data_IF_093516522342
#
_entry.id   IF_093516522342
#
_cell.length_a   1.000
_cell.length_b   1.000
_cell.length_c   1.000
_cell.angle_alpha   90.00
_cell.angle_beta   90.00
_cell.angle_gamma   90.00
#
_symmetry.space_group_name_H-M   'P 1'
#
loop_
_entity.id
_entity.type
_entity.pdbx_description
1 polymer ?
#
# COMPACT_ATOMS: atom_id res chain seq x y z
N UNK A 1 -6.35 -9.01 19.28
CA UNK A 1 -6.68 -9.09 17.66
C UNK A 1 -6.81 -7.97 16.40
N UNK A 2 -5.96 -7.84 15.74
CA UNK A 2 -6.33 -6.22 15.54
C UNK A 2 -7.26 -6.39 14.46
N UNK A 3 -8.45 -5.67 14.26
CA UNK A 3 -9.42 -5.79 13.40
C UNK A 3 -8.60 -4.87 11.71
N UNK A 4 -8.95 -6.06 10.79
CA UNK A 4 -8.80 -5.94 9.59
C UNK A 4 -7.16 -5.96 9.04
N UNK A 5 -6.62 -6.29 10.02
CA UNK A 5 -5.15 -6.43 9.94
C UNK A 5 -4.68 -4.58 9.66
N UNK A 6 -5.36 -3.63 10.46
CA UNK A 6 -4.35 -2.38 10.16
C UNK A 6 -3.58 -2.02 10.82
N UNK A 7 -2.50 -1.21 10.49
CA UNK A 7 -1.47 -0.36 10.89
C UNK A 7 -0.75 0.62 10.18
N UNK A 8 -0.21 1.70 11.18
CA UNK A 8 0.51 2.57 10.03
C UNK A 8 1.86 2.03 10.01
N UNK A 9 2.12 1.99 8.93
CA UNK A 9 3.88 2.39 8.81
C UNK A 9 4.28 3.72 9.01
N UNK A 10 3.94 4.57 8.62
CA UNK A 10 3.94 6.31 8.96
C UNK A 10 2.73 6.96 9.03
N UNK A 11 2.97 7.08 11.10
CA UNK A 11 2.16 7.36 11.60
C UNK A 11 1.10 9.04 11.05
N UNK A 12 -0.03 8.87 10.89
CA UNK A 12 -0.86 9.27 10.14
C UNK A 12 -1.05 9.97 8.71
N UNK A 13 0.06 9.02 7.52
CA UNK A 13 0.19 9.13 6.88
C UNK A 13 0.34 8.11 6.07
N UNK A 14 0.58 6.94 6.11
CA UNK A 14 0.62 6.10 5.11
C UNK A 14 0.09 4.36 6.31
N UNK A 15 -0.93 3.80 5.82
CA UNK A 15 -0.93 2.53 6.42
C UNK A 15 -1.11 1.00 5.39
N UNK A 16 -1.01 -0.13 6.34
CA UNK A 16 -1.32 -0.99 5.74
C UNK A 16 -2.81 -2.26 6.45
N UNK A 17 -3.61 -2.41 5.23
CA UNK A 17 -4.77 -3.08 5.78
C UNK A 17 -5.23 -4.18 5.34
N UNK A 18 -6.10 -5.06 5.40
CA UNK A 18 -6.90 -6.22 4.55
C UNK A 18 -7.86 -4.73 3.98
N UNK A 19 -8.16 -5.63 2.76
CA UNK A 19 -9.14 -4.77 2.17
C UNK A 19 -10.60 -4.42 2.06
N UNK A 20 -11.34 -3.93 1.86
CA UNK A 20 -12.98 -3.51 2.64
C UNK A 20 -13.89 -4.32 1.88
N UNK A 21 -14.28 -5.26 2.29
CA UNK A 21 -15.29 -6.32 2.03
C UNK A 21 -16.97 -5.70 2.41
N UNK A 22 -17.44 -4.78 3.28
CA UNK A 22 -17.84 -3.68 3.68
C UNK A 22 -18.40 -2.90 3.58
N UNK A 23 -19.44 -1.81 3.81
CA UNK A 23 -19.21 -0.34 4.10
C UNK A 23 -18.83 -0.20 6.04
N UNK A 24 -18.79 -1.40 7.03
CA UNK A 24 -18.20 -1.16 8.25
C UNK A 24 -16.70 -1.10 8.00
N UNK A 25 -16.38 -2.05 7.23
CA UNK A 25 -14.85 -2.40 6.84
C UNK A 25 -14.32 -0.26 6.48
N UNK A 26 -15.24 -0.21 5.77
CA UNK A 26 -14.84 1.49 4.92
C UNK A 26 -15.47 2.46 6.30
N UNK A 27 -16.05 2.38 7.18
CA UNK A 27 -16.08 3.10 8.08
C UNK A 27 -14.79 2.99 9.26
N UNK A 28 -14.82 1.92 9.91
CA UNK A 28 -13.50 1.48 10.19
C UNK A 28 -12.10 2.31 9.60
N UNK A 29 -12.06 2.05 8.44
CA UNK A 29 -10.95 3.09 8.02
C UNK A 29 -11.13 4.47 8.11
N UNK A 30 -11.94 5.25 7.59
CA UNK A 30 -12.46 6.34 7.97
C UNK A 30 -12.22 6.72 9.08
N UNK A 31 -12.58 6.25 10.58
CA UNK A 31 -12.52 6.68 11.59
C UNK A 31 -11.31 6.19 12.25
N UNK A 32 -10.23 5.70 11.74
CA UNK A 32 -8.69 5.55 11.92
C UNK A 32 -7.73 6.94 11.47
N UNK A 33 -8.89 7.90 10.91
CA UNK A 33 -7.78 8.87 10.35
C UNK A 33 -7.59 8.78 8.27
N UNK A 34 -7.77 7.70 8.04
CA UNK A 34 -8.25 7.06 6.40
C UNK A 34 -8.65 8.21 5.94
N UNK A 35 -8.24 8.97 4.54
CA UNK A 35 -8.63 9.96 3.65
C UNK A 35 -8.72 9.08 2.25
N UNK A 36 -7.50 8.12 1.86
CA UNK A 36 -7.35 7.73 0.79
C UNK A 36 -7.16 6.20 0.67
N UNK A 37 -7.84 5.52 -0.54
CA UNK A 37 -7.41 4.22 -0.16
C UNK A 37 -6.80 3.42 -1.37
N UNK A 38 -6.05 2.67 -1.63
CA UNK A 38 -5.76 1.65 -2.74
C UNK A 38 -5.60 0.38 -2.38
N UNK A 39 -6.19 0.01 -3.42
CA UNK A 39 -7.26 -1.46 -3.58
C UNK A 39 -6.46 -2.41 -4.28
N UNK A 40 -5.98 -3.64 -3.84
CA UNK A 40 -5.62 -4.61 -5.47
C UNK A 40 -6.54 -5.62 -5.37
N UNK A 41 -7.66 -5.99 -4.77
CA UNK A 41 -8.25 -7.23 -4.64
C UNK A 41 -9.52 -7.03 -5.22
N UNK A 42 -9.79 -7.86 -5.83
CA UNK A 42 -11.01 -7.89 -6.27
C UNK A 42 -12.51 -7.89 -5.77
N UNK A 43 -12.71 -8.61 -5.11
CA UNK A 43 -13.95 -8.98 -3.77
C UNK A 43 -13.70 -7.39 -3.05
N UNK A 44 -13.18 -6.27 -2.85
CA UNK A 44 -13.21 -5.67 -2.08
C UNK A 44 -13.99 -4.51 -2.40
N UNK A 45 -14.89 -3.49 -2.13
CA UNK A 45 -16.08 -2.55 -2.35
C UNK A 45 -15.37 -1.33 -2.35
N UNK A 46 -15.51 -0.32 -3.49
CA UNK A 46 -15.36 0.32 -3.76
C UNK A 46 -15.52 1.90 -3.01
N UNK A 47 -14.73 2.57 -2.37
CA UNK A 47 -14.75 3.81 -1.37
C UNK A 47 -15.84 5.25 -2.11
N UNK A 48 -15.76 5.14 -3.53
CA UNK A 48 -16.22 6.05 -4.16
C UNK A 48 -18.31 5.36 -4.19
N UNK A 49 -19.03 4.68 -3.97
CA UNK A 49 -20.05 4.30 -3.81
C UNK A 49 -21.34 5.19 -3.07
N UNK A 50 -21.17 6.41 -3.50
CA UNK A 50 -22.17 7.24 -3.26
C UNK A 50 -22.21 8.25 -2.13
N UNK A 51 -21.20 8.91 -2.23
CA UNK A 51 -20.88 9.98 -1.40
C UNK A 51 -20.72 9.52 0.52
N UNK A 52 -21.17 8.89 0.88
CA UNK A 52 -21.18 8.37 2.63
C UNK A 52 -19.64 8.37 3.37
N UNK A 53 -18.52 8.43 2.15
CA UNK A 53 -17.09 8.85 3.12
C UNK A 53 -16.37 9.84 2.06
N UNK A 54 -15.75 11.01 2.46
CA UNK A 54 -14.89 11.28 1.66
C UNK A 54 -13.70 10.60 1.87
N UNK A 55 -13.32 9.82 1.02
CA UNK A 55 -12.60 8.97 0.62
C UNK A 55 -12.21 8.74 -1.15
N UNK A 56 -10.86 9.03 -1.20
CA UNK A 56 -10.52 9.00 -2.71
C UNK A 56 -10.13 7.56 -2.64
N UNK A 57 -10.30 7.30 -3.93
CA UNK A 57 -9.97 5.74 -3.85
C UNK A 57 -9.01 5.34 -5.10
N UNK A 58 -8.47 4.87 -5.36
CA UNK A 58 -7.28 3.96 -6.58
C UNK A 58 -7.58 2.49 -6.24
N UNK A 59 -8.17 1.81 -7.64
CA UNK A 59 -8.06 0.34 -7.58
C UNK A 59 -7.27 0.06 -8.51
N UNK A 60 -6.23 -0.83 -8.20
CA UNK A 60 -4.94 -1.53 -8.89
C UNK A 60 -4.70 -2.75 -9.24
N UNK A 61 -5.65 -3.65 -9.89
CA UNK A 61 -6.05 -5.23 -9.70
C UNK A 61 -4.83 -6.19 -9.50
N UNK A 62 -3.93 -6.82 -8.79
CA UNK A 62 -3.13 -7.77 -8.81
C UNK A 62 -3.20 -9.01 -7.89
N UNK A 63 -3.06 -9.88 -9.10
CA UNK A 63 -3.17 -11.15 -8.78
C UNK A 63 -2.77 -11.77 -7.23
N UNK A 64 -3.48 -13.10 -6.89
CA UNK A 64 -3.05 -13.10 -5.27
C UNK A 64 -1.84 -13.95 -5.38
N UNK A 65 -0.55 -13.90 -4.48
CA UNK A 65 -0.06 -14.18 -4.29
C UNK A 65 1.42 -14.10 -5.37
N UNK A 66 1.09 -12.63 -6.28
CA UNK A 66 1.85 -12.35 -7.05
C UNK A 66 2.44 -11.03 -7.06
N UNK A 67 3.13 -10.24 -7.33
CA UNK A 67 3.87 -8.88 -7.04
C UNK A 67 2.84 -8.06 -8.00
N UNK A 68 2.30 -6.90 -7.64
CA UNK A 68 2.25 -5.81 -8.61
C UNK A 68 3.39 -5.69 -9.51
N UNK A 69 3.33 -5.62 -11.14
CA UNK A 69 3.88 -4.99 -12.54
C UNK A 69 4.61 -3.93 -12.30
N UNK A 70 5.72 -3.30 -12.24
CA UNK A 70 6.47 -1.88 -12.19
C UNK A 70 5.32 -0.59 -12.26
N UNK A 71 4.61 -1.03 -13.66
CA UNK A 71 3.29 -0.01 -13.84
C UNK A 71 2.33 0.47 -13.08
N UNK A 72 2.07 -1.13 -12.46
CA UNK A 72 1.22 -0.63 -11.08
C UNK A 72 1.98 -0.35 -10.02
N UNK A 73 3.27 -0.53 -9.46
CA UNK A 73 4.09 0.07 -8.65
C UNK A 73 4.04 1.31 -8.14
N UNK A 74 4.51 1.97 -9.74
CA UNK A 74 5.03 3.10 -9.74
C UNK A 74 3.39 4.04 -10.05
N UNK A 75 2.19 3.83 -10.74
CA UNK A 75 1.01 4.35 -10.39
C UNK A 75 0.57 4.36 -9.07
N UNK A 76 0.84 3.06 -8.21
CA UNK A 76 0.51 3.12 -6.75
C UNK A 76 1.13 4.36 -6.03
N UNK A 77 2.56 4.33 -6.17
CA UNK A 77 3.72 4.97 -5.39
C UNK A 77 3.09 6.65 -6.04
N UNK A 78 2.74 7.05 -6.89
CA UNK A 78 2.59 8.51 -7.32
C UNK A 78 1.07 8.34 -6.93
N UNK A 79 0.16 7.94 -6.71
CA UNK A 79 -1.37 8.23 -5.70
C UNK A 79 -0.65 8.28 -4.50
N UNK A 80 -0.14 7.68 -3.97
CA UNK A 80 0.50 7.76 -2.19
C UNK A 80 0.92 8.95 -2.16
N UNK A 81 2.18 9.25 -3.05
CA UNK A 81 2.58 10.80 -2.66
C UNK A 81 1.87 11.97 -2.67
N UNK A 82 0.98 11.67 -3.90
CA UNK A 82 0.52 13.18 -4.20
C UNK A 82 -0.89 13.26 -3.32
N UNK A 83 -1.35 11.32 -2.66
CA UNK A 83 -2.66 11.94 -1.32
C UNK A 83 -2.08 12.40 -0.11
N UNK A 84 -0.66 11.70 0.26
CA UNK A 84 -0.24 11.85 1.94
C UNK A 84 0.56 13.53 1.45
N UNK A 85 1.26 14.04 0.33
CA UNK A 85 1.43 15.69 -0.16
C UNK A 85 0.50 16.41 0.21
N UNK A 86 -1.14 16.24 -0.19
CA UNK A 86 -2.32 17.07 0.19
C UNK A 86 -2.90 16.46 1.75
N UNK A 87 -1.98 16.07 2.57
CA UNK A 87 -2.76 15.49 3.99
C UNK A 87 -3.79 14.86 4.05
N UNK A 88 -3.81 13.73 3.30
CA UNK A 88 -4.43 12.92 2.68
C UNK A 88 -4.54 11.49 2.94
N UNK A 89 -3.91 10.90 4.65
CA UNK A 89 -3.47 9.59 4.90
C UNK A 89 -3.73 8.64 4.01
N UNK A 90 -3.50 7.65 3.76
CA UNK A 90 -3.47 6.46 2.84
C UNK A 90 -3.55 5.00 3.61
N UNK A 91 -3.99 3.87 2.84
CA UNK A 91 -3.95 2.72 3.02
C UNK A 91 -3.56 2.26 2.14
N UNK A 92 -3.27 1.03 1.97
CA UNK A 92 -2.60 0.08 1.08
C UNK A 92 -3.11 -0.94 1.37
N UNK A 93 -4.31 -1.83 0.35
CA UNK A 93 -5.02 -2.76 1.13
C UNK A 93 -4.68 -3.86 -0.50
N UNK A 94 -5.08 -5.46 0.03
CA UNK A 94 -5.06 -6.92 -0.93
C UNK A 94 -5.93 -7.18 -0.36
N UNK A 95 -6.22 -8.60 -0.28
CA UNK A 95 -6.83 -9.41 0.83
C UNK A 95 -6.94 -9.41 2.15
N UNK A 96 -5.73 -9.94 2.41
CA UNK A 96 -5.17 -10.13 3.91
C UNK A 96 -4.24 -9.00 4.73
N UNK A 97 -4.00 -7.86 3.57
CA UNK A 97 -2.78 -7.11 4.35
C UNK A 97 -1.49 -7.65 4.20
N UNK A 98 -1.07 -7.77 3.70
CA UNK A 98 0.35 -9.17 4.19
C UNK A 98 1.00 -9.02 2.81
N UNK A 99 0.53 -10.04 2.48
CA UNK A 99 1.89 -9.67 0.91
C UNK A 99 2.03 -8.64 -0.06
N UNK A 100 0.89 -8.55 -1.23
CA UNK A 100 1.03 -7.50 -2.22
C UNK A 100 1.37 -6.14 -1.68
N UNK A 101 0.28 -5.83 0.06
CA UNK A 101 0.22 -4.63 0.65
C UNK A 101 1.89 -4.45 1.02
N UNK A 102 2.67 -5.45 1.55
CA UNK A 102 4.00 -5.44 2.40
C UNK A 102 4.39 -4.60 0.72
N UNK A 103 4.55 -5.53 0.24
CA UNK A 103 5.39 -5.11 -1.10
C UNK A 103 5.30 -3.48 -1.66
N UNK A 104 4.21 -2.81 -1.69
CA UNK A 104 3.20 -1.74 -2.13
C UNK A 104 3.91 -1.04 -0.83
N UNK A 105 3.89 -1.29 0.00
CA UNK A 105 4.69 -0.28 1.40
C UNK A 105 5.86 -0.17 1.68
N UNK A 106 6.89 -1.72 0.99
CA UNK A 106 8.45 -0.97 1.13
C UNK A 106 8.99 -0.46 -0.09
N UNK A 107 8.09 -0.43 -1.27
CA UNK A 107 8.65 -0.18 -2.45
C UNK A 107 8.36 1.67 -2.48
N UNK A 108 7.23 2.18 -1.25
CA UNK A 108 6.53 3.85 -1.14
C UNK A 108 7.92 3.90 -0.39
N UNK A 109 8.63 2.58 0.80
CA UNK A 109 9.53 3.43 1.62
C UNK A 109 11.10 3.63 0.66
N UNK A 110 11.12 2.75 0.18
CA UNK A 110 12.35 3.10 -0.82
C UNK A 110 12.17 4.43 -1.78
N UNK A 111 10.93 4.66 -2.12
CA UNK A 111 10.63 5.90 -3.28
C UNK A 111 10.64 6.67 -1.89
N UNK A 112 10.91 7.26 -0.48
CA UNK A 112 11.41 7.83 0.24
C UNK A 112 12.53 7.85 0.70
N UNK A 113 13.39 7.21 0.38
CA UNK A 113 15.07 7.30 0.36
C UNK A 113 15.40 6.41 1.45
N UNK A 114 14.69 5.17 1.60
CA UNK A 114 15.12 3.88 2.25
C UNK A 114 15.83 3.18 1.46
N UNK A 115 16.50 2.43 2.38
CA UNK A 115 17.65 1.39 1.27
C UNK A 115 16.23 0.19 1.15
N UNK A 116 16.36 -0.67 0.63
CA UNK A 116 15.50 -1.78 0.04
C UNK A 116 15.50 -3.10 1.32
N UNK A 117 16.98 -3.00 1.64
CA UNK A 117 16.49 -4.03 2.43
C UNK A 117 16.35 -3.85 3.85
N UNK A 118 16.22 -2.81 4.19
CA UNK A 118 15.35 -1.99 5.65
C UNK A 118 14.83 -1.62 5.38
N UNK A 119 13.72 -1.11 4.18
CA UNK A 119 12.58 -1.10 3.79
C UNK A 119 11.68 -2.47 3.97
N UNK A 120 12.14 -3.75 3.40
CA UNK A 120 11.90 -4.97 4.01
C UNK A 120 11.82 -5.41 5.24
N UNK A 121 12.66 -5.07 6.25
CA UNK A 121 13.11 -5.29 7.50
C UNK A 121 12.16 -4.59 7.53
N UNK A 122 11.22 -3.57 8.26
CA UNK A 122 11.06 -2.50 8.62
C UNK A 122 9.57 -2.94 8.15
N UNK A 123 9.20 -3.31 7.08
CA UNK A 123 7.88 -3.86 7.00
C UNK A 123 7.37 -5.24 7.73
N UNK A 124 8.24 -6.21 7.61
CA UNK A 124 8.42 -7.17 8.15
C UNK A 124 8.10 -7.05 9.60
N UNK A 125 9.16 -6.39 10.09
CA UNK A 125 9.17 -5.91 11.68
C UNK A 125 7.21 -5.19 12.08
N UNK A 126 7.07 -4.50 11.35
CA UNK A 126 5.61 -3.79 11.56
C UNK A 126 4.47 -4.56 10.97
N UNK A 127 4.62 -5.35 10.19
CA UNK A 127 3.45 -6.30 9.92
C UNK A 127 4.22 -8.03 9.47
N UNK A 128 4.21 -8.53 10.95
CA UNK A 128 4.82 -9.98 10.47
C UNK A 128 4.44 -10.56 9.68
N UNK A 129 4.83 -11.63 8.67
CA UNK A 129 4.43 -12.15 7.29
C UNK A 129 4.25 -11.24 6.25
N UNK A 130 5.10 -9.86 6.22
CA UNK A 130 4.67 -9.02 4.79
C UNK A 130 5.75 -9.67 4.05
N UNK A 131 5.41 -9.30 2.63
CA UNK A 131 6.15 -9.57 1.42
C UNK A 131 6.26 -11.26 1.57
N UNK A 132 5.29 -12.27 0.92
CA UNK A 132 5.02 -13.32 0.76
C UNK A 132 5.86 -14.11 0.08
N UNK A 133 6.41 -13.89 -0.82
CA UNK A 133 7.26 -14.42 -1.40
C UNK A 133 8.86 -14.23 -2.54
N UNK A 134 9.31 -15.27 -2.94
CA UNK A 134 10.16 -14.74 -3.93
C UNK A 134 10.31 -13.75 -4.49
N UNK A 135 9.36 -13.99 -5.91
CA UNK A 135 8.67 -12.56 -6.74
C UNK A 135 8.21 -11.65 -6.13
N UNK A 136 7.86 -11.15 -4.59
CA UNK A 136 7.05 -9.84 -3.68
C UNK A 136 8.83 -9.71 -3.62
N UNK A 137 9.36 -9.95 -3.34
CA UNK A 137 10.95 -9.71 -2.86
C UNK A 137 11.39 -8.46 -4.03
N UNK A 138 11.78 -9.69 -5.00
CA UNK A 138 11.99 -9.46 -6.45
C UNK A 138 11.42 -8.28 -7.00
N UNK A 139 10.43 -7.58 -6.99
CA UNK A 139 9.74 -6.50 -7.27
C UNK A 139 10.31 -5.43 -6.11
N UNK A 140 10.35 -5.72 -5.20
CA UNK A 140 11.02 -4.81 -4.05
C UNK A 140 12.23 -3.97 -4.63
N UNK A 141 13.25 -5.12 -5.14
CA UNK A 141 14.60 -4.95 -5.35
C UNK A 141 14.77 -4.41 -7.03
N UNK A 142 13.30 -4.70 -7.62
CA UNK A 142 13.59 -3.88 -8.94
C UNK A 142 12.88 -2.75 -8.86
N UNK A 143 12.40 -2.33 -8.11
CA UNK A 143 11.76 -0.69 -7.78
C UNK A 143 12.97 -0.40 -7.35
N UNK A 144 13.37 -0.38 -6.54
CA UNK A 144 14.95 0.21 -5.87
C UNK A 144 16.25 0.40 -6.80
N UNK A 145 16.35 -0.54 -7.95
CA UNK A 145 17.12 -0.08 -9.13
C UNK A 145 16.47 0.41 -10.11
N UNK A 146 15.34 0.56 -10.50
CA UNK A 146 14.60 1.73 -11.00
C UNK A 146 14.68 3.47 -10.62
N UNK A 147 14.48 3.25 -9.31
CA UNK A 147 14.86 4.41 -8.74
C UNK A 147 16.38 4.70 -8.76
N UNK A 148 17.27 4.43 -8.31
CA UNK A 148 18.68 3.92 -8.82
C UNK A 148 18.87 5.28 -10.05
N UNK A 149 18.47 4.19 -10.81
CA UNK A 149 18.79 4.15 -12.26
C UNK A 149 18.13 6.13 -12.54
N UNK A 150 16.78 6.40 -11.97
CA UNK A 150 16.52 7.61 -12.65
C UNK A 150 16.92 9.05 -11.37
N UNK A 151 17.83 8.57 -10.25
CA UNK A 151 18.54 9.71 -9.82
C UNK A 151 19.55 9.65 -10.19
N UNK A 152 20.16 8.73 -10.86
CA UNK A 152 21.44 9.09 -11.20
C UNK A 152 21.79 9.53 -12.47
N UNK A 153 20.76 9.75 -13.77
CA UNK A 153 20.94 10.51 -14.74
C UNK A 153 20.67 12.44 -14.75
N UNK A 154 20.69 12.81 -13.89
CA UNK A 154 21.09 14.52 -13.41
C UNK A 154 22.43 14.51 -13.00
#
# INVERSE_FOLDING_TARGET
>A
MQVMNFGWVLDDELAGSQGPASLDDLCFLYSQGVRAIVRMEERTIAANNGNQFDLVDLFVPVPDFTPPDPDQILRMIEFIDRETAAKRPVVVSCYAGIGRTGTVLACYLIHRGQDPVDAINRIRELRPGSIQTPEQEEAVYGYAEWVADETGEN
#
